data_IF_045294949792
#
_entry.id   IF_045294949792
#
_cell.length_a   1.000
_cell.length_b   1.000
_cell.length_c   1.000
_cell.angle_alpha   90.00
_cell.angle_beta   90.00
_cell.angle_gamma   90.00
#
_symmetry.space_group_name_H-M   'P 1'
#
loop_
_entity.id
_entity.type
_entity.pdbx_description
1 polymer ?
#
# COMPACT_ATOMS: atom_id res chain seq x y z
N UNK A 1 -14.19 -27.91 6.12
CA UNK A 1 -13.49 -27.19 6.54
C UNK A 1 -12.81 -26.12 5.26
N UNK A 2 -13.10 -24.31 5.03
CA UNK A 2 -13.22 -23.96 4.30
C UNK A 2 -11.34 -23.43 4.15
N UNK A 3 -10.92 -23.98 3.41
CA UNK A 3 -9.15 -23.28 3.33
C UNK A 3 -9.19 -21.62 3.76
N UNK A 4 -9.02 -21.02 4.49
CA UNK A 4 -8.47 -19.69 4.76
C UNK A 4 -7.88 -18.72 3.81
N UNK A 5 -7.33 -19.75 2.92
CA UNK A 5 -6.03 -19.29 2.29
C UNK A 5 -6.71 -19.37 0.56
N UNK A 6 -7.87 -19.75 0.60
CA UNK A 6 -8.99 -19.94 -0.49
C UNK A 6 -9.56 -18.48 -1.38
N UNK A 7 -8.53 -17.74 -1.32
CA UNK A 7 -8.97 -16.44 -1.89
C UNK A 7 -8.48 -16.77 -3.63
N UNK A 8 -8.98 -17.29 -4.15
CA UNK A 8 -9.48 -17.29 -5.34
C UNK A 8 -8.97 -16.02 -6.14
N UNK A 9 -7.83 -16.07 -6.94
CA UNK A 9 -7.79 -14.24 -7.44
C UNK A 9 -8.91 -14.05 -7.81
N UNK A 10 -9.46 -12.58 -7.72
CA UNK A 10 -10.64 -12.53 -8.42
C UNK A 10 -9.91 -12.53 -9.72
N UNK A 11 -11.09 -13.00 -10.16
CA UNK A 11 -10.22 -13.28 -12.05
C UNK A 11 -10.08 -11.79 -12.67
N UNK A 12 -9.14 -11.08 -13.39
CA UNK A 12 -9.08 -9.92 -13.60
C UNK A 12 -10.34 -9.55 -14.40
N UNK A 13 -11.32 -8.62 -14.45
CA UNK A 13 -12.36 -8.83 -15.39
C UNK A 13 -12.47 -8.24 -17.12
N UNK A 14 -12.55 -9.38 -17.74
CA UNK A 14 -12.06 -8.90 -19.15
C UNK A 14 -11.00 -9.48 -19.55
N UNK A 15 -10.02 -10.31 -18.80
CA UNK A 15 -9.23 -10.48 -19.12
C UNK A 15 -9.66 -12.75 -19.61
N UNK A 16 -10.79 -13.16 -19.21
CA UNK A 16 -10.86 -14.74 -19.58
C UNK A 16 -11.63 -14.60 -20.76
N UNK A 17 -12.25 -13.72 -21.62
CA UNK A 17 -13.14 -13.29 -22.09
C UNK A 17 -12.03 -12.85 -23.30
N UNK A 18 -10.65 -11.79 -23.32
CA UNK A 18 -10.10 -11.50 -24.25
C UNK A 18 -9.02 -12.86 -24.70
N UNK A 19 -8.81 -14.24 -23.62
CA UNK A 19 -8.08 -14.83 -23.83
C UNK A 19 -8.77 -16.53 -24.73
N UNK A 20 -10.20 -16.58 -24.16
CA UNK A 20 -11.16 -17.05 -25.15
C UNK A 20 -11.49 -16.30 -27.00
N UNK A 21 -11.28 -15.28 -27.00
CA UNK A 21 -10.96 -14.74 -28.13
C UNK A 21 -10.05 -14.44 -28.96
N UNK A 22 -8.77 -15.42 -28.35
CA UNK A 22 -7.57 -15.61 -28.91
C UNK A 22 -6.93 -13.56 -29.14
N UNK A 23 -7.49 -12.54 -28.25
CA UNK A 23 -7.13 -11.21 -28.21
C UNK A 23 -5.91 -11.35 -26.85
N UNK A 24 -4.59 -11.63 -27.27
CA UNK A 24 -3.85 -11.58 -26.14
C UNK A 24 -3.16 -10.21 -25.64
N UNK A 25 -3.13 -9.37 -26.58
CA UNK A 25 -3.16 -8.06 -26.62
C UNK A 25 -4.05 -7.46 -25.89
N UNK A 26 -5.51 -7.23 -26.08
CA UNK A 26 -6.21 -7.07 -25.09
C UNK A 26 -6.32 -7.74 -23.62
N UNK A 27 -6.06 -8.64 -23.47
CA UNK A 27 -5.80 -9.65 -21.94
C UNK A 27 -5.02 -9.15 -21.70
N UNK A 28 -3.61 -8.15 -22.14
CA UNK A 28 -2.22 -8.08 -21.52
C UNK A 28 -2.56 -6.64 -21.12
N UNK A 29 -3.29 -5.56 -22.05
CA UNK A 29 -3.58 -4.50 -21.69
C UNK A 29 -4.87 -4.57 -20.44
N UNK A 30 -5.64 -5.48 -19.95
CA UNK A 30 -6.94 -5.44 -19.24
C UNK A 30 -5.93 -5.92 -17.84
N UNK A 31 -4.94 -6.56 -17.94
CA UNK A 31 -4.14 -7.14 -16.64
C UNK A 31 -3.01 -6.24 -16.32
N UNK A 32 -2.39 -5.22 -17.48
CA UNK A 32 -1.59 -3.81 -17.23
C UNK A 32 -2.74 -2.58 -16.16
N UNK A 33 -3.63 -2.40 -16.96
CA UNK A 33 -4.46 -1.69 -16.39
C UNK A 33 -5.21 -2.18 -14.83
N UNK A 34 -5.33 -3.24 -14.28
CA UNK A 34 -5.55 -3.94 -13.31
C UNK A 34 -4.46 -3.80 -12.36
N UNK A 35 -3.37 -4.40 -12.80
CA UNK A 35 -2.07 -4.07 -11.89
C UNK A 35 -1.66 -2.31 -11.40
N UNK A 36 -1.85 -1.76 -12.78
CA UNK A 36 -1.54 -0.35 -12.28
C UNK A 36 -2.35 1.07 -11.01
N UNK A 37 -3.76 0.00 -11.33
CA UNK A 37 -4.94 0.41 -10.13
C UNK A 37 -4.80 -0.34 -9.07
N UNK A 38 -4.43 -1.55 -8.72
CA UNK A 38 -4.02 -1.78 -7.65
C UNK A 38 -2.45 -1.27 -6.88
N UNK A 39 -1.55 -0.76 -7.95
CA UNK A 39 0.04 -0.14 -7.75
C UNK A 39 -0.25 1.42 -6.86
N UNK A 40 -1.35 1.75 -7.29
CA UNK A 40 -1.70 2.84 -6.97
C UNK A 40 -2.68 3.55 -5.69
N UNK A 41 -2.65 2.45 -4.78
CA UNK A 41 -3.83 2.56 -4.18
C UNK A 41 -3.49 3.49 -2.85
N UNK A 42 -4.19 4.52 -2.38
CA UNK A 42 -3.50 5.68 -1.13
C UNK A 42 -4.13 4.96 0.22
N UNK A 43 -3.05 4.43 1.41
CA UNK A 43 -3.35 3.86 2.34
C UNK A 43 -3.00 4.89 3.47
N UNK A 44 -3.85 5.58 4.27
CA UNK A 44 -3.61 6.31 5.09
C UNK A 44 -3.98 5.86 6.57
N UNK A 45 -2.90 5.72 7.45
CA UNK A 45 -2.50 5.34 8.79
C UNK A 45 -2.23 6.81 9.50
N UNK A 46 -3.33 6.71 10.61
CA UNK A 46 -3.15 7.84 11.58
C UNK A 46 -2.51 7.14 12.93
N UNK A 47 -1.42 7.38 13.46
CA UNK A 47 -0.98 7.30 14.30
C UNK A 47 -0.88 8.22 15.87
N UNK A 48 -1.20 7.76 17.07
CA UNK A 48 -2.05 8.54 18.27
C UNK A 48 -0.68 8.09 19.37
N UNK A 49 -1.28 9.07 20.33
CA UNK A 49 -0.24 9.06 21.42
C UNK A 49 -0.31 10.44 22.02
N UNK A 50 0.84 9.82 23.31
CA UNK A 50 1.21 10.94 24.23
C UNK A 50 2.23 11.27 23.78
N UNK A 51 2.92 12.69 23.78
CA UNK A 51 4.42 13.43 23.67
C UNK A 51 5.63 12.71 24.13
N UNK A 52 6.98 11.64 23.44
CA UNK A 52 8.01 11.27 23.81
C UNK A 52 7.51 10.07 23.71
N UNK A 53 6.26 9.16 23.24
CA UNK A 53 5.48 7.60 23.27
C UNK A 53 6.22 7.15 22.22
N UNK A 54 7.86 7.93 21.13
CA UNK A 54 8.04 7.17 20.60
C UNK A 54 7.41 7.05 19.23
N UNK A 55 6.25 7.57 18.83
CA UNK A 55 5.61 7.97 17.45
C UNK A 55 6.00 7.65 15.95
N UNK A 56 6.73 9.00 16.22
CA UNK A 56 7.92 9.04 14.99
C UNK A 56 9.08 7.97 14.38
N UNK A 57 9.18 7.54 15.80
CA UNK A 57 10.49 6.26 15.64
C UNK A 57 9.64 5.08 15.00
N UNK A 58 8.84 4.62 15.18
CA UNK A 58 7.82 3.82 15.18
C UNK A 58 7.56 4.25 13.21
N UNK A 59 6.89 5.27 13.01
CA UNK A 59 6.81 5.55 11.55
C UNK A 59 8.16 5.19 10.93
N UNK A 60 9.45 5.48 11.08
CA UNK A 60 10.70 5.47 10.84
C UNK A 60 10.78 4.22 10.50
N UNK A 61 10.64 3.41 11.76
CA UNK A 61 10.63 1.69 11.68
C UNK A 61 10.31 0.86 10.99
N UNK A 62 8.60 0.93 10.84
CA UNK A 62 8.05 0.88 10.24
C UNK A 62 8.04 0.85 8.62
N UNK A 63 8.57 2.06 7.84
CA UNK A 63 8.93 2.77 6.71
C UNK A 63 10.26 1.81 6.17
N UNK A 64 10.61 1.38 7.43
CA UNK A 64 12.66 0.87 7.11
C UNK A 64 13.47 2.10 6.99
N UNK A 65 13.09 3.24 7.26
CA UNK A 65 13.68 3.94 7.06
C UNK A 65 15.09 4.10 8.26
N UNK A 66 15.85 4.51 8.64
CA UNK A 66 16.71 5.47 9.65
C UNK A 66 16.21 6.24 10.25
N UNK A 67 16.62 6.74 11.27
CA UNK A 67 16.06 7.69 11.80
C UNK A 67 16.79 9.65 11.47
N UNK A 68 18.18 9.35 10.80
CA UNK A 68 18.66 10.31 10.12
C UNK A 68 18.72 10.15 8.33
N UNK A 69 18.17 9.73 7.71
CA UNK A 69 17.96 9.30 6.03
C UNK A 69 17.01 10.90 5.97
N UNK A 70 16.69 10.78 4.69
CA UNK A 70 15.81 11.94 4.35
C UNK A 70 14.33 11.66 3.84
N UNK A 71 13.60 12.30 4.30
CA UNK A 71 12.07 11.50 3.96
C UNK A 71 11.98 10.54 5.54
N UNK A 72 13.00 11.22 6.83
CA UNK A 72 12.48 10.13 7.99
C UNK A 72 11.52 11.08 8.64
N UNK A 73 10.32 10.55 9.72
CA UNK A 73 9.16 11.23 10.22
C UNK A 73 10.53 11.97 11.04
N UNK A 74 10.27 13.44 11.40
CA UNK A 74 10.98 14.28 12.74
C UNK A 74 10.68 13.52 13.80
N UNK A 75 12.37 13.06 14.52
CA UNK A 75 11.79 12.82 15.83
C UNK A 75 12.02 13.62 17.04
N UNK A 76 11.67 13.50 18.21
CA UNK A 76 12.05 14.26 19.22
C UNK A 76 10.95 14.42 20.11
N UNK A 77 11.04 15.31 21.81
CA UNK A 77 10.39 15.54 22.38
C UNK A 77 9.05 16.14 22.68
N UNK A 78 9.44 17.50 21.18
CA UNK A 78 8.37 18.58 21.47
C UNK A 78 7.61 17.87 20.33
N UNK A 79 5.83 17.94 20.30
CA UNK A 79 5.14 17.99 19.51
C UNK A 79 5.33 18.04 17.43
N UNK A 80 6.05 17.19 17.42
CA UNK A 80 6.86 17.59 15.87
C UNK A 80 5.65 17.46 14.45
N UNK A 81 4.48 16.88 15.13
CA UNK A 81 2.81 16.56 14.20
C UNK A 81 1.95 17.75 14.39
N UNK A 82 2.15 19.36 14.42
CA UNK A 82 0.86 19.66 14.71
C UNK A 82 -0.86 19.94 12.98
N UNK A 83 0.18 18.90 12.46
CA UNK A 83 -0.74 19.55 11.26
C UNK A 83 -1.33 17.78 10.38
N UNK A 84 -2.24 17.68 10.61
CA UNK A 84 -3.12 16.78 9.93
C UNK A 84 -3.00 17.15 8.33
N UNK A 85 -2.32 16.83 7.65
CA UNK A 85 -2.31 16.67 5.67
C UNK A 85 -2.56 16.09 5.14
#
# INVERSE_FOLDING_TARGET
>A
MEDPDDSCPEEIPGVKEALKNNDTAGAAKRIKEYLEKQTNVSLNIAITGESGAGKSTFINAFRGIKNRDEGAAPTGVTETTSEVT
#
